data_IF_836235996805
#
_entry.id   IF_836235996805
#
_cell.length_a   1.000
_cell.length_b   1.000
_cell.length_c   1.000
_cell.angle_alpha   90.00
_cell.angle_beta   90.00
_cell.angle_gamma   90.00
#
_symmetry.space_group_name_H-M   'P 1'
#
loop_
_entity.id
_entity.type
_entity.pdbx_description
1 polymer ?
#
# COMPACT_ATOMS: atom_id res chain seq x y z
N UNK A 1 25.03 -6.86 -2.18
CA UNK A 1 25.91 -6.54 -3.33
C UNK A 1 25.09 -6.02 -3.93
N UNK A 2 24.13 -6.48 -4.86
CA UNK A 2 23.39 -5.56 -5.96
C UNK A 2 22.40 -4.51 -5.57
N UNK A 3 22.01 -4.45 -4.03
CA UNK A 3 20.46 -3.63 -3.70
C UNK A 3 21.66 -1.91 -3.65
N UNK A 4 22.74 -2.36 -2.55
CA UNK A 4 23.67 -1.35 -2.39
C UNK A 4 24.19 -0.95 -4.03
N UNK A 5 24.27 -2.01 -4.49
CA UNK A 5 25.01 -0.64 -6.38
C UNK A 5 23.64 0.10 -6.93
N UNK A 6 22.30 -0.62 -6.33
CA UNK A 6 20.81 0.48 -6.99
C UNK A 6 20.96 1.44 -6.44
N UNK A 7 21.65 1.67 -5.45
CA UNK A 7 21.55 3.24 -4.37
C UNK A 7 22.37 4.45 -5.86
N UNK A 8 23.12 4.14 -6.23
CA UNK A 8 23.18 5.11 -7.64
C UNK A 8 22.61 4.78 -8.69
N UNK A 9 22.08 6.19 -9.08
CA UNK A 9 21.33 6.26 -10.39
C UNK A 9 21.25 5.97 -11.02
N UNK A 10 22.74 6.15 -11.79
CA UNK A 10 23.21 5.32 -12.73
C UNK A 10 23.05 3.29 -12.86
N UNK A 11 23.66 3.01 -11.68
CA UNK A 11 23.43 1.17 -12.02
C UNK A 11 22.25 0.91 -11.75
N UNK A 12 21.11 1.60 -10.79
CA UNK A 12 19.72 1.59 -11.22
C UNK A 12 18.85 1.66 -12.23
N UNK A 13 19.61 2.71 -13.53
CA UNK A 13 19.03 2.92 -15.01
C UNK A 13 19.40 1.55 -15.57
N UNK A 14 20.87 1.01 -15.51
CA UNK A 14 21.23 -0.07 -16.14
C UNK A 14 20.41 -1.39 -15.74
N UNK A 15 20.01 -1.32 -14.26
CA UNK A 15 19.65 -2.82 -14.16
C UNK A 15 18.32 -2.88 -14.79
N UNK A 16 17.04 -1.79 -14.59
CA UNK A 16 15.77 -1.48 -14.92
C UNK A 16 16.15 -1.53 -16.55
N UNK A 17 16.95 -1.15 -17.05
CA UNK A 17 16.80 -0.94 -18.42
C UNK A 17 17.39 -2.37 -19.23
N UNK A 18 17.80 -3.98 -18.20
CA UNK A 18 18.14 -4.48 -18.82
C UNK A 18 16.79 -5.75 -18.84
N UNK A 19 16.83 -6.81 -19.73
CA UNK A 19 15.47 -7.73 -19.63
C UNK A 19 15.85 -8.66 -18.83
N UNK A 20 16.98 -8.77 -18.01
CA UNK A 20 17.21 -9.45 -16.74
C UNK A 20 16.21 -9.51 -15.46
N UNK A 21 16.30 -8.05 -15.67
CA UNK A 21 14.90 -6.98 -14.36
C UNK A 21 14.00 -7.97 -14.41
N UNK A 22 13.23 -8.11 -15.40
CA UNK A 22 12.31 -8.97 -14.92
C UNK A 22 12.19 -10.88 -14.93
N UNK A 23 13.70 -11.11 -14.75
CA UNK A 23 13.94 -12.50 -13.09
C UNK A 23 13.66 -12.34 -11.96
N UNK A 24 13.95 -11.06 -11.75
CA UNK A 24 13.58 -10.21 -10.28
C UNK A 24 12.25 -11.18 -9.57
N UNK A 25 11.20 -10.54 -11.11
CA UNK A 25 9.59 -11.14 -10.53
C UNK A 25 9.79 -13.14 -10.08
N UNK A 26 10.20 -13.80 -10.45
CA UNK A 26 10.49 -15.18 -10.33
C UNK A 26 11.15 -15.38 -9.20
N UNK A 27 12.23 -14.74 -9.25
CA UNK A 27 12.85 -15.13 -7.29
C UNK A 27 11.92 -14.64 -6.14
N UNK A 28 11.15 -13.61 -6.58
CA UNK A 28 9.99 -12.99 -5.65
C UNK A 28 9.22 -13.93 -5.52
N UNK A 29 8.92 -15.10 -6.05
CA UNK A 29 8.04 -15.85 -6.51
C UNK A 29 8.59 -17.59 -5.68
N UNK A 30 9.77 -17.43 -5.27
CA UNK A 30 10.27 -18.28 -5.03
C UNK A 30 9.81 -19.27 -3.82
N UNK A 31 10.06 -20.78 -3.79
CA UNK A 31 9.52 -21.46 -2.78
C UNK A 31 10.54 -20.94 -0.99
N UNK A 32 11.83 -20.74 -1.57
CA UNK A 32 12.49 -20.27 -0.32
C UNK A 32 12.60 -19.03 0.36
N UNK A 33 12.30 -18.74 1.43
CA UNK A 33 11.50 -17.35 2.24
C UNK A 33 12.38 -16.34 2.23
N UNK A 34 14.24 -16.97 2.75
CA UNK A 34 15.14 -15.91 2.84
C UNK A 34 15.46 -15.39 1.17
N UNK A 35 15.66 -16.00 0.43
CA UNK A 35 15.73 -15.70 -1.31
C UNK A 35 14.77 -14.96 -1.99
N UNK A 36 13.29 -15.46 -1.46
CA UNK A 36 11.99 -14.46 -2.07
C UNK A 36 11.76 -13.32 -1.29
N UNK A 37 12.49 -12.93 -0.18
CA UNK A 37 12.57 -11.66 0.57
C UNK A 37 12.98 -10.75 0.43
N UNK A 38 14.72 -11.44 0.26
CA UNK A 38 15.73 -10.99 0.07
C UNK A 38 15.53 -9.94 -1.88
N UNK A 39 14.93 -10.98 -3.12
CA UNK A 39 14.42 -10.38 -3.74
C UNK A 39 13.32 -9.43 -3.94
N UNK A 40 12.34 -9.44 -2.97
CA UNK A 40 11.89 -8.54 -3.46
C UNK A 40 11.60 -6.80 -2.43
N UNK A 41 12.45 -7.45 -1.64
CA UNK A 41 13.18 -6.19 -0.94
C UNK A 41 14.20 -5.30 -2.03
N UNK A 42 14.65 -6.27 -2.54
CA UNK A 42 15.82 -5.56 -3.72
C UNK A 42 14.96 -4.64 -4.89
N UNK A 43 13.88 -5.40 -5.66
CA UNK A 43 12.43 -4.99 -6.63
C UNK A 43 11.94 -3.44 -5.58
N UNK A 44 11.53 -3.97 -4.31
CA UNK A 44 10.94 -2.19 -3.89
C UNK A 44 11.92 -1.61 -3.85
N UNK A 45 13.03 -1.58 -3.47
CA UNK A 45 14.34 -0.50 -3.83
C UNK A 45 14.60 0.16 -4.99
N UNK A 46 14.57 -0.80 -5.68
CA UNK A 46 14.49 -0.33 -7.22
C UNK A 46 13.63 0.49 -7.71
N UNK A 47 12.49 -0.31 -7.18
CA UNK A 47 11.52 0.92 -7.88
C UNK A 47 10.53 2.17 -6.45
N UNK A 48 11.40 2.26 -6.20
CA UNK A 48 10.76 3.26 -5.02
C UNK A 48 12.02 4.30 -4.87
N UNK A 49 13.42 4.24 -5.13
CA UNK A 49 14.07 5.03 -4.21
C UNK A 49 14.58 6.35 -5.32
N UNK A 50 14.43 6.01 -7.11
CA UNK A 50 14.56 7.32 -7.97
C UNK A 50 13.95 7.12 -8.83
N UNK A 51 12.78 8.24 -7.82
CA UNK A 51 11.49 8.27 -8.24
C UNK A 51 10.85 8.63 -9.52
N UNK A 52 11.81 9.92 -9.77
CA UNK A 52 11.42 10.59 -11.28
C UNK A 52 12.00 9.69 -12.61
N UNK A 53 12.41 8.93 -12.24
CA UNK A 53 13.24 8.02 -13.29
C UNK A 53 12.26 6.47 -13.53
N UNK A 54 11.61 6.40 -11.95
CA UNK A 54 10.66 5.10 -12.34
C UNK A 54 9.47 5.43 -12.92
N UNK A 55 8.51 7.07 -12.72
CA UNK A 55 8.13 7.21 -13.29
C UNK A 55 7.92 7.09 -14.87
N UNK A 56 8.83 7.34 -14.96
CA UNK A 56 9.37 7.18 -16.82
C UNK A 56 9.37 6.02 -17.12
N UNK A 57 10.11 5.28 -16.62
CA UNK A 57 10.32 3.60 -17.35
C UNK A 57 8.93 3.06 -16.97
N UNK A 58 8.12 3.07 -15.82
CA UNK A 58 6.83 2.49 -15.66
C UNK A 58 5.66 3.21 -16.87
N UNK A 59 5.94 4.29 -17.32
CA UNK A 59 5.00 4.97 -18.04
C UNK A 59 5.82 4.36 -19.92
N UNK A 60 6.75 3.81 -19.94
CA UNK A 60 7.27 3.39 -21.34
C UNK A 60 7.39 1.81 -21.33
N UNK A 61 7.06 1.17 -20.22
CA UNK A 61 7.17 -0.16 -20.31
C UNK A 61 5.63 -0.72 -19.99
N UNK A 62 4.93 -0.28 -19.20
CA UNK A 62 3.36 -0.23 -18.85
C UNK A 62 3.00 -1.79 -18.89
N UNK A 63 2.76 -2.17 -20.53
CA UNK A 63 2.10 -3.55 -20.34
C UNK A 63 3.15 -4.66 -20.12
N UNK A 64 4.22 -4.35 -20.23
CA UNK A 64 5.19 -5.69 -19.77
C UNK A 64 5.21 -5.45 -18.62
N UNK A 65 5.50 -4.05 -17.58
CA UNK A 65 5.57 -4.43 -16.46
C UNK A 65 4.43 -4.57 -15.31
N UNK A 66 3.29 -4.34 -15.77
CA UNK A 66 2.46 -4.64 -15.11
C UNK A 66 1.48 -6.19 -16.03
N UNK A 67 2.20 -6.46 -16.67
CA UNK A 67 2.19 -8.05 -17.27
C UNK A 67 2.51 -9.15 -15.90
N UNK A 68 3.81 -8.76 -16.17
CA UNK A 68 4.59 -9.41 -14.90
C UNK A 68 4.16 -8.88 -13.44
N UNK A 69 3.86 -7.84 -12.96
CA UNK A 69 3.27 -7.55 -11.64
C UNK A 69 1.95 -8.32 -11.44
N UNK A 70 1.30 -8.25 -12.40
CA UNK A 70 -0.43 -9.31 -12.22
C UNK A 70 0.26 -10.81 -11.29
N UNK A 71 1.48 -11.44 -12.12
CA UNK A 71 1.60 -12.53 -11.22
C UNK A 71 1.81 -12.76 -10.58
N UNK A 72 2.24 -11.31 -9.68
CA UNK A 72 2.88 -11.32 -8.12
C UNK A 72 1.50 -11.25 -7.49
N UNK A 73 0.52 -10.47 -7.91
CA UNK A 73 -0.54 -10.27 -7.04
C UNK A 73 -1.81 -11.66 -7.25
N UNK A 74 -1.53 -12.04 -8.20
CA UNK A 74 -2.35 -13.50 -8.61
C UNK A 74 -1.82 -15.07 -7.78
N UNK A 75 -0.69 -14.95 -7.02
CA UNK A 75 0.59 -15.63 -6.57
C UNK A 75 -0.33 -16.21 -5.27
N UNK A 76 -0.06 -17.46 -5.35
CA UNK A 76 -0.83 -18.22 -4.41
C UNK A 76 0.11 -18.34 -3.00
N UNK A 77 1.30 -17.90 -3.21
CA UNK A 77 2.00 -17.50 -2.11
C UNK A 77 1.28 -16.17 -1.23
N UNK A 78 0.76 -15.98 -0.27
CA UNK A 78 0.19 -15.37 0.93
C UNK A 78 1.19 -14.08 0.79
N UNK A 79 2.26 -14.51 1.40
CA UNK A 79 3.32 -13.21 1.21
C UNK A 79 3.29 -12.10 0.52
N UNK A 80 3.88 -12.98 -0.92
CA UNK A 80 4.20 -12.43 -1.96
C UNK A 80 3.20 -11.38 -2.64
N UNK A 81 1.78 -12.28 -2.51
CA UNK A 81 0.79 -11.73 -2.46
C UNK A 81 0.83 -10.46 -2.02
N UNK A 82 0.68 -10.68 -0.51
CA UNK A 82 0.06 -8.92 -0.07
C UNK A 82 1.47 -8.41 0.02
N UNK A 83 2.83 -8.28 -0.32
CA UNK A 83 3.65 -7.79 -0.09
C UNK A 83 3.57 -6.68 -1.57
N UNK A 84 3.05 -7.56 -2.49
CA UNK A 84 2.93 -6.70 -3.98
C UNK A 84 1.99 -5.83 -4.16
N UNK A 85 0.25 -6.25 -3.36
CA UNK A 85 -0.19 -5.37 -3.20
C UNK A 85 0.24 -4.54 -2.28
N UNK A 86 0.84 -4.41 -1.42
CA UNK A 86 1.37 -2.97 -0.38
C UNK A 86 2.35 -2.27 -1.18
N UNK A 87 2.95 -2.45 -2.21
CA UNK A 87 3.86 -2.25 -3.04
C UNK A 87 3.26 -1.37 -4.18
N UNK A 88 2.06 -1.93 -4.89
CA UNK A 88 1.22 -1.31 -6.11
C UNK A 88 1.11 -0.19 -5.63
N UNK A 89 0.07 -0.13 -4.46
CA UNK A 89 -0.11 1.09 -3.09
C UNK A 89 0.80 2.16 -3.77
N UNK A 90 2.21 1.43 -2.39
CA UNK A 90 3.07 2.85 -2.93
C UNK A 90 3.41 3.68 -4.06
N UNK A 91 3.23 2.52 -5.12
CA UNK A 91 3.95 2.96 -6.40
C UNK A 91 2.60 3.56 -7.50
N UNK A 92 1.37 3.69 -6.84
CA UNK A 92 0.30 4.00 -7.59
C UNK A 92 -0.03 5.48 -7.40
N UNK A 93 0.43 5.58 -5.80
CA UNK A 93 0.13 6.55 -4.99
C UNK A 93 1.44 7.84 -5.26
N UNK A 94 2.54 7.47 -5.45
CA UNK A 94 4.01 8.71 -5.65
C UNK A 94 3.41 9.53 -6.67
N UNK A 95 3.68 10.54 -6.24
CA UNK A 95 3.19 12.30 -7.11
C UNK A 95 3.59 11.92 -8.50
N UNK A 96 4.83 11.13 -8.83
CA UNK A 96 5.71 11.29 -9.98
C UNK A 96 4.81 10.55 -10.58
N UNK A 97 3.80 9.16 -10.55
CA UNK A 97 3.60 8.24 -10.47
C UNK A 97 2.10 8.17 -11.13
N UNK A 98 1.75 9.85 -11.34
CA UNK A 98 0.51 10.07 -11.58
C UNK A 98 -0.34 9.65 -12.71
N UNK A 99 0.45 9.67 -13.74
CA UNK A 99 0.05 9.28 -15.40
C UNK A 99 0.07 7.86 -15.19
N UNK A 100 0.96 7.24 -14.05
CA UNK A 100 0.58 5.29 -13.99
C UNK A 100 -0.74 5.00 -13.67
N UNK A 101 -0.85 5.99 -12.45
CA UNK A 101 -2.27 5.61 -11.59
C UNK A 101 -3.04 5.70 -12.32
N UNK A 102 -3.35 6.93 -13.41
CA UNK A 102 -4.61 7.59 -13.89
C UNK A 102 -4.42 5.92 -15.16
N UNK A 103 -3.57 5.66 -15.79
CA UNK A 103 -3.89 4.51 -16.82
C UNK A 103 -4.17 3.17 -16.03
N UNK A 104 -3.76 3.14 -14.84
CA UNK A 104 -3.75 1.35 -14.11
C UNK A 104 -5.06 1.39 -13.52
N UNK A 105 -6.34 2.43 -12.84
CA UNK A 105 -7.27 2.29 -12.39
C UNK A 105 -8.06 3.07 -13.52
N UNK A 106 -7.89 3.38 -14.41
CA UNK A 106 -8.54 3.03 -16.19
C UNK A 106 -8.86 2.06 -16.53
N UNK A 107 -8.42 0.78 -16.58
CA UNK A 107 -8.71 -0.33 -16.65
C UNK A 107 -9.63 -0.97 -15.10
N UNK A 108 -10.91 -1.61 -15.91
CA UNK A 108 -11.97 -1.89 -14.79
C UNK A 108 -11.54 -2.88 -14.16
N UNK A 109 -10.50 -4.16 -14.39
CA UNK A 109 -10.43 -5.26 -13.55
C UNK A 109 -9.25 -4.99 -12.47
N UNK A 110 -8.54 -3.74 -13.07
CA UNK A 110 -7.19 -3.48 -11.97
C UNK A 110 -8.32 -2.79 -10.69
N UNK A 111 -9.00 -1.93 -11.02
CA UNK A 111 -9.94 -1.18 -9.77
C UNK A 111 -10.87 -2.37 -9.35
N UNK A 112 -11.33 -3.20 -9.38
CA UNK A 112 -11.62 -4.13 -8.65
C UNK A 112 -10.66 -4.68 -7.51
N UNK A 113 -9.52 -5.23 -7.95
CA UNK A 113 -8.09 -5.50 -7.11
C UNK A 113 -8.09 -4.94 -5.96
N UNK A 114 -8.82 -3.60 -5.99
CA UNK A 114 -8.42 -2.90 -4.98
C UNK A 114 -9.33 -2.26 -4.19
N UNK A 115 -10.67 -2.43 -4.50
CA UNK A 115 -11.61 -1.84 -3.68
C UNK A 115 -12.33 -3.48 -3.08
N UNK A 116 -12.49 -4.67 -4.23
CA UNK A 116 -13.06 -5.41 -3.98
C UNK A 116 -12.00 -6.77 -2.68
N UNK A 117 -11.19 -5.97 -2.40
CA UNK A 117 -10.23 -6.72 -1.50
C UNK A 117 -10.44 -6.67 0.02
N UNK A 118 -11.21 -7.81 0.73
CA UNK A 118 -11.62 -7.27 1.56
C UNK A 118 -10.29 -7.32 2.94
N UNK A 119 -9.52 -7.89 2.75
CA UNK A 119 -8.21 -7.97 3.96
C UNK A 119 -7.23 -6.35 3.24
N UNK A 120 -7.64 -5.59 2.52
CA UNK A 120 -7.22 -4.72 2.47
C UNK A 120 -6.14 -4.22 3.43
N UNK A 121 -4.53 -3.76 3.02
CA UNK A 121 -3.58 -3.75 3.76
C UNK A 121 -3.56 -2.15 4.13
N UNK A 122 -3.43 -1.94 5.67
CA UNK A 122 -3.88 -0.61 6.02
C UNK A 122 -3.73 0.82 5.47
N UNK A 123 -2.15 0.34 4.56
CA UNK A 123 -1.80 1.80 3.57
C UNK A 123 -3.29 1.64 2.56
N UNK A 124 -3.28 0.89 1.92
CA UNK A 124 -4.02 0.67 1.09
C UNK A 124 -5.66 0.92 1.26
N UNK A 125 -5.89 0.59 2.81
CA UNK A 125 -7.11 1.37 3.36
C UNK A 125 -7.19 2.67 3.24
N UNK A 126 -6.00 2.97 3.75
CA UNK A 126 -6.01 4.82 4.36
C UNK A 126 -5.70 5.95 3.07
N UNK A 127 -5.23 5.08 1.80
CA UNK A 127 -5.25 6.13 0.58
C UNK A 127 -6.38 5.70 -0.03
N UNK A 128 -7.24 4.62 -0.04
CA UNK A 128 -8.70 4.76 -0.49
C UNK A 128 -9.61 5.54 0.10
N UNK A 129 -9.43 5.93 1.27
CA UNK A 129 -10.27 6.54 2.76
C UNK A 129 -9.40 7.99 2.34
N UNK A 130 -8.40 8.12 1.82
CA UNK A 130 -7.70 9.88 1.67
C UNK A 130 -8.32 10.60 0.03
N UNK A 131 -8.66 9.23 -0.70
CA UNK A 131 -9.11 9.68 -1.60
C UNK A 131 -10.66 9.50 -2.30
N UNK A 132 -11.34 9.30 -0.66
CA UNK A 132 -12.78 8.75 -1.65
C UNK A 132 -13.76 9.50 -1.93
N UNK A 133 -13.40 10.27 -2.28
CA UNK A 133 -14.56 11.72 -3.00
C UNK A 133 -14.00 11.77 -4.38
N UNK A 134 -12.43 12.07 -4.64
CA UNK A 134 -11.44 11.75 -6.20
C UNK A 134 -12.25 10.53 -6.88
N UNK A 135 -12.66 9.73 -5.89
CA UNK A 135 -12.46 8.30 -6.87
C UNK A 135 -13.91 7.93 -6.86
N UNK A 136 -14.65 8.64 -5.95
CA UNK A 136 -16.08 8.36 -6.13
C UNK A 136 -16.95 9.59 -7.61
N UNK A 137 -15.90 10.58 -7.82
CA UNK A 137 -16.19 11.41 -8.51
C UNK A 137 -16.03 10.83 -10.03
N UNK A 138 -14.80 10.24 -10.59
CA UNK A 138 -14.19 9.11 -11.09
C UNK A 138 -15.16 8.05 -11.37
N UNK A 139 -15.42 7.10 -10.79
CA UNK A 139 -15.86 6.19 -10.91
C UNK A 139 -16.98 6.49 -11.02
N UNK A 140 -18.36 7.51 -11.11
CA UNK A 140 -19.48 8.08 -11.42
C UNK A 140 -19.58 8.70 -12.38
N UNK A 141 -18.40 9.14 -13.10
CA UNK A 141 -18.49 9.53 -14.65
C UNK A 141 -17.68 8.70 -15.40
N UNK A 142 -17.21 7.36 -14.86
CA UNK A 142 -16.35 6.32 -15.39
C UNK A 142 -17.38 5.47 -16.79
N UNK A 143 -17.20 5.69 -18.43
CA UNK A 143 -17.65 4.60 -19.13
C UNK A 143 -19.12 4.85 -18.58
N UNK A 144 -19.70 5.79 -18.53
CA UNK A 144 -21.27 6.06 -18.84
C UNK A 144 -21.80 5.96 -19.96
N UNK A 145 -21.01 5.66 -21.16
CA UNK A 145 -22.12 5.20 -22.68
C UNK A 145 -22.50 3.84 -22.69
N UNK A 146 -22.01 3.11 -21.57
CA UNK A 146 -22.23 1.41 -21.38
C UNK A 146 -23.22 1.26 -20.76
N UNK A 147 -24.28 2.07 -21.47
CA UNK A 147 -25.59 2.08 -20.50
C UNK A 147 -26.18 0.42 -20.86
N UNK A 148 -26.18 -0.64 -21.85
CA UNK A 148 -26.31 -1.91 -22.03
C UNK A 148 -25.71 -2.79 -21.28
N UNK A 149 -24.93 -2.94 -20.76
CA UNK A 149 -24.19 -3.67 -19.78
C UNK A 149 -24.08 -3.60 -18.47
N UNK A 150 -25.36 -4.33 -18.30
CA UNK A 150 -26.04 -4.12 -16.52
C UNK A 150 -25.05 -5.00 -15.50
N UNK A 151 -23.83 -6.05 -15.83
CA UNK A 151 -23.26 -6.60 -15.27
C UNK A 151 -22.08 -4.62 -15.07
N UNK A 152 -21.55 -4.42 -15.69
CA UNK A 152 -20.01 -3.61 -15.61
C UNK A 152 -21.24 -2.53 -14.38
N UNK A 153 -22.90 -2.05 -15.19
CA UNK A 153 -23.28 -1.04 -14.20
C UNK A 153 -22.65 -1.72 -12.50
N UNK A 154 -23.71 -2.55 -12.56
CA UNK A 154 -23.74 -3.85 -10.99
C UNK A 154 -22.08 -3.28 -10.61
N UNK A 155 -21.29 -3.96 -10.94
CA UNK A 155 -20.22 -3.82 -10.29
C UNK A 155 -19.97 -2.35 -10.16
N UNK A 156 -19.37 -1.11 -11.07
CA UNK A 156 -19.48 0.20 -11.18
C UNK A 156 -19.90 0.43 -9.32
N UNK A 157 -21.21 0.23 -9.43
CA UNK A 157 -22.42 0.80 -8.53
C UNK A 157 -21.52 0.03 -6.91
N UNK A 158 -20.87 -1.41 -6.60
CA UNK A 158 -20.54 -1.83 -6.06
C UNK A 158 -19.93 -1.25 -5.65
N UNK A 159 -18.53 -0.94 -6.33
CA UNK A 159 -17.13 -0.69 -6.71
C UNK A 159 -17.41 1.27 -5.59
N UNK A 160 -18.48 1.50 -5.89
CA UNK A 160 -18.44 3.34 -5.52
C UNK A 160 -19.42 3.02 -3.85
N UNK A 161 -20.01 2.02 -3.48
CA UNK A 161 -20.58 2.10 -2.32
C UNK A 161 -19.58 1.09 -1.88
N UNK A 162 -18.46 -0.03 -1.61
CA UNK A 162 -17.54 -0.30 -0.84
C UNK A 162 -16.47 1.47 -0.73
N UNK A 163 -16.18 1.87 -1.19
CA UNK A 163 -15.62 3.29 -1.22
C UNK A 163 -16.17 4.17 -0.39
N UNK A 164 -17.57 4.14 -1.08
CA UNK A 164 -18.10 5.38 0.09
C UNK A 164 -18.15 4.81 2.02
N UNK A 165 -18.49 3.57 1.96
CA UNK A 165 -18.33 2.73 3.47
C UNK A 165 -17.07 2.83 4.08
N UNK A 166 -16.24 3.18 3.29
CA UNK A 166 -14.72 3.30 4.31
C UNK A 166 -14.83 4.01 4.82
N UNK A 167 -14.17 3.37 6.19
CA UNK A 167 -13.98 4.11 7.53
C UNK A 167 -12.96 4.65 7.72
N UNK A 168 -12.15 5.74 8.42
CA UNK A 168 -11.04 5.81 8.79
C UNK A 168 -10.59 4.75 9.72
N UNK A 169 -9.19 4.50 9.80
CA UNK A 169 -8.27 3.43 10.87
C UNK A 169 -8.05 4.15 11.86
N UNK A 170 -8.95 4.08 13.07
CA UNK A 170 -8.53 4.30 14.26
C UNK A 170 -7.14 3.98 14.77
N UNK A 171 -6.65 4.94 14.67
CA UNK A 171 -4.87 4.43 15.37
C UNK A 171 -5.02 4.49 16.69
N UNK A 172 -4.69 3.25 17.10
CA UNK A 172 -4.50 2.85 18.80
C UNK A 172 -3.61 3.63 19.35
N UNK A 173 -3.83 4.95 19.70
CA UNK A 173 -2.54 5.63 20.09
C UNK A 173 -2.96 7.38 20.43
N UNK A 174 -4.15 7.51 20.67
CA UNK A 174 -4.69 8.72 20.79
C UNK A 174 -5.59 9.22 21.81
N UNK A 175 -5.37 7.73 22.99
CA UNK A 175 -6.41 8.55 24.32
C UNK A 175 -5.82 8.07 25.56
N UNK A 176 -4.60 9.12 25.58
CA UNK A 176 -4.51 9.23 27.18
C UNK A 176 -3.87 10.62 26.89
N UNK A 177 -4.92 11.36 27.47
CA UNK A 177 -5.17 12.54 27.72
C UNK A 177 -6.62 13.70 27.93
N UNK A 178 -7.14 13.20 29.20
CA UNK A 178 -8.25 13.49 29.62
C UNK A 178 -8.63 12.88 30.97
N UNK A 179 -8.16 14.22 31.79
CA UNK A 179 -8.53 14.46 33.08
C UNK A 179 -9.45 13.73 34.13
N UNK A 180 -8.25 13.53 34.85
CA UNK A 180 -8.51 13.65 36.37
C UNK A 180 -8.11 14.37 37.22
N UNK A 181 -9.02 15.42 37.07
CA UNK A 181 -8.73 16.54 38.28
C UNK A 181 -9.93 16.67 38.90
N UNK A 182 -10.53 15.53 39.96
CA UNK A 182 -11.73 16.31 40.73
C UNK A 182 -11.58 15.43 41.95
N UNK A 183 -11.55 16.14 43.17
CA UNK A 183 -11.89 15.54 44.39
C UNK A 183 -10.74 14.56 45.19
N UNK A 184 -9.74 15.35 46.12
CA UNK A 184 -8.97 15.10 47.28
C UNK A 184 -8.72 16.01 48.09
N UNK A 185 -10.01 16.56 48.99
CA UNK A 185 -10.13 17.36 50.14
C UNK A 185 -10.67 16.35 51.25
N UNK A 186 -9.65 16.40 52.33
CA UNK A 186 -10.41 15.81 53.29
C UNK A 186 -10.11 13.83 53.36
N UNK A 187 -9.60 13.20 54.75
CA UNK A 187 -9.18 13.38 56.10
C UNK A 187 -7.79 12.74 56.16
N UNK A 188 -7.07 13.52 57.67
CA UNK A 188 -6.69 12.73 58.97
C UNK A 188 -6.40 11.36 58.95
N UNK A 189 -5.25 10.72 59.72
CA UNK A 189 -4.77 10.06 60.19
C UNK A 189 -5.08 8.59 60.02
N UNK A 190 -3.80 7.93 60.62
CA UNK A 190 -3.11 8.00 61.70
C UNK A 190 -1.99 6.64 62.02
N UNK A 191 -0.89 6.91 62.78
CA UNK A 191 0.71 5.68 62.98
C UNK A 191 -0.05 4.44 62.05
N UNK A 192 1.72 4.25 62.66
CA UNK A 192 2.41 3.65 62.81
C UNK A 192 3.52 2.85 62.02
N UNK A 193 4.58 2.51 62.23
CA UNK A 193 5.36 2.15 63.41
C UNK A 193 7.33 1.97 62.59
N UNK A 194 8.51 2.60 63.08
CA UNK A 194 9.78 2.34 63.72
C UNK A 194 10.25 1.11 62.67
N UNK A 195 11.17 0.92 62.00
CA UNK A 195 12.85 1.33 62.87
C UNK A 195 13.56 0.98 61.77
N UNK A 196 15.04 1.53 62.42
CA UNK A 196 16.30 1.00 61.76
C UNK A 196 17.12 1.14 61.13
N UNK A 197 18.44 1.59 60.40
CA UNK A 197 19.68 1.67 61.72
C UNK A 197 20.74 1.85 60.36
N UNK A 198 21.40 3.48 60.21
CA UNK A 198 23.05 3.74 60.88
C UNK A 198 23.70 3.30 59.96
N UNK A 199 24.49 4.47 60.02
CA UNK A 199 25.82 4.94 59.81
C UNK A 199 27.06 4.20 58.25
#
# INVERSE_FOLDING_TARGET
MLRDACRHEALAKLVLGSPEFYQLFNHVQGTAFDVSSDAFATLKDLLTRHKPYIAEFLAQNYDEFFCHYANMINSDNYVTKRQALKLLGELLLDRHNFSVMTRYIADAENLKVFVANPNKPPAVHMILYQNQEKLISFLSNFQTERTDDGQFNDEKQYLIKQIRDLKPLVSPGAAIGGNTNASRQQTASNSSTSSTTTS
#
